data_IF_027575740649
#
_entry.id   IF_027575740649
#
_cell.length_a   1.000
_cell.length_b   1.000
_cell.length_c   1.000
_cell.angle_alpha   90.00
_cell.angle_beta   90.00
_cell.angle_gamma   90.00
#
_symmetry.space_group_name_H-M   'P 1'
#
loop_
_entity.id
_entity.type
_entity.pdbx_description
1 polymer ?
#
# COMPACT_ATOMS: atom_id res chain seq x y z
N UNK A 1 24.42 -75.55 34.08
CA UNK A 1 23.42 -74.56 35.82
C UNK A 1 23.63 -73.01 35.32
N UNK A 2 23.51 -72.45 33.93
CA UNK A 2 24.21 -71.19 33.93
C UNK A 2 23.00 -70.11 33.53
N UNK A 3 22.49 -69.14 34.72
CA UNK A 3 21.64 -68.45 34.71
C UNK A 3 21.80 -67.35 33.89
N UNK A 4 20.91 -67.51 32.59
CA UNK A 4 20.54 -66.06 31.74
C UNK A 4 20.42 -64.52 32.59
N UNK A 5 21.01 -63.81 32.98
CA UNK A 5 20.83 -62.59 33.37
C UNK A 5 20.07 -61.89 32.36
N UNK A 6 19.03 -60.94 32.49
CA UNK A 6 17.97 -60.87 31.13
C UNK A 6 18.52 -58.91 32.03
N UNK A 7 19.03 -58.57 31.32
CA UNK A 7 18.82 -56.38 31.53
C UNK A 7 17.85 -55.85 30.74
N UNK A 8 16.78 -55.28 31.23
CA UNK A 8 16.20 -54.47 30.30
C UNK A 8 16.65 -53.12 29.58
N UNK A 9 16.87 -53.14 28.37
CA UNK A 9 17.33 -51.99 27.46
C UNK A 9 16.33 -50.87 27.58
N UNK A 10 16.95 -49.40 27.83
CA UNK A 10 16.53 -48.49 27.42
C UNK A 10 15.47 -47.96 26.65
N UNK A 11 14.28 -47.49 26.92
CA UNK A 11 13.35 -47.12 26.47
C UNK A 11 12.71 -45.53 27.10
N UNK A 12 13.93 -44.90 27.42
CA UNK A 12 13.37 -43.71 27.73
C UNK A 12 14.17 -42.14 27.21
N UNK A 13 14.55 -42.27 26.19
CA UNK A 13 15.09 -41.11 25.54
C UNK A 13 14.24 -40.82 23.75
N UNK A 14 13.50 -41.07 23.78
CA UNK A 14 12.86 -41.01 22.28
C UNK A 14 11.73 -40.02 22.33
N UNK A 15 10.70 -39.83 23.44
CA UNK A 15 9.91 -38.70 24.00
C UNK A 15 10.03 -37.38 23.90
N UNK A 16 11.62 -37.09 24.85
CA UNK A 16 11.71 -36.20 25.33
C UNK A 16 12.67 -34.85 23.78
N UNK A 17 13.13 -36.12 22.87
CA UNK A 17 13.64 -34.99 22.01
C UNK A 17 12.27 -34.94 20.65
N UNK A 18 11.08 -35.29 20.96
CA UNK A 18 10.54 -34.51 20.06
C UNK A 18 9.52 -33.43 20.90
N UNK A 19 9.27 -33.07 22.07
CA UNK A 19 9.12 -32.40 22.56
C UNK A 19 10.35 -30.92 22.89
N UNK A 20 11.40 -31.22 22.62
CA UNK A 20 12.72 -29.62 22.46
C UNK A 20 12.56 -29.62 21.42
N UNK A 21 11.91 -30.36 20.13
CA UNK A 21 11.98 -30.03 18.44
C UNK A 21 10.76 -28.52 18.25
N UNK A 22 9.76 -28.72 19.29
CA UNK A 22 8.31 -27.80 18.99
C UNK A 22 8.35 -26.71 19.50
N UNK A 23 9.46 -26.52 20.76
CA UNK A 23 9.32 -25.50 20.92
C UNK A 23 10.52 -24.28 20.55
N UNK A 24 10.82 -24.68 19.31
CA UNK A 24 11.95 -24.16 18.51
C UNK A 24 10.96 -22.96 17.12
N UNK A 25 9.97 -23.39 17.27
CA UNK A 25 9.04 -22.55 16.25
C UNK A 25 8.47 -21.81 16.34
N UNK A 26 8.31 -20.60 18.10
CA UNK A 26 7.55 -19.92 18.01
C UNK A 26 7.94 -18.75 19.04
N UNK A 27 9.05 -18.11 17.93
CA UNK A 27 9.91 -16.57 18.03
C UNK A 27 10.03 -16.17 16.48
N UNK A 28 8.85 -16.46 15.48
CA UNK A 28 8.89 -15.12 14.96
C UNK A 28 8.56 -14.04 15.59
N UNK A 29 9.71 -13.19 16.05
CA UNK A 29 9.41 -11.66 16.74
C UNK A 29 9.00 -11.26 15.44
N UNK A 30 7.60 -11.01 15.45
CA UNK A 30 7.36 -9.58 15.08
C UNK A 30 7.50 -8.34 15.44
N UNK A 31 8.91 -8.07 14.74
CA UNK A 31 9.55 -7.16 14.85
C UNK A 31 8.18 -5.90 13.91
N UNK A 32 7.87 -5.32 14.90
CA UNK A 32 6.68 -4.43 14.73
C UNK A 32 7.04 -3.19 13.34
N UNK A 33 6.61 -3.66 12.33
CA UNK A 33 7.43 -2.99 11.01
C UNK A 33 7.53 -1.22 11.22
N UNK A 34 8.24 -0.61 10.54
CA UNK A 34 8.54 1.27 11.05
C UNK A 34 7.73 1.71 10.01
N UNK A 35 6.57 2.48 10.35
CA UNK A 35 5.71 3.03 9.29
C UNK A 35 6.50 3.94 8.48
N UNK A 36 7.13 4.64 9.11
CA UNK A 36 8.77 5.32 8.35
C UNK A 36 9.53 5.19 7.39
N UNK A 37 9.93 3.45 7.80
CA UNK A 37 10.83 2.72 6.99
C UNK A 37 10.10 2.31 5.69
N UNK A 38 9.18 1.93 5.94
CA UNK A 38 8.13 1.31 5.17
C UNK A 38 7.96 2.45 3.92
N UNK A 39 7.76 3.50 4.20
CA UNK A 39 7.18 4.53 3.21
C UNK A 39 8.98 4.88 2.36
N UNK A 40 9.43 5.25 3.26
CA UNK A 40 11.16 5.47 2.73
C UNK A 40 11.33 4.37 1.67
N UNK A 41 11.31 3.39 1.88
CA UNK A 41 12.00 2.33 1.69
C UNK A 41 11.14 1.97 -0.01
N UNK A 42 9.44 2.05 0.22
CA UNK A 42 8.94 1.93 -1.46
C UNK A 42 9.11 3.20 -1.89
N UNK A 43 9.35 4.86 -1.72
CA UNK A 43 9.57 5.81 -2.04
C UNK A 43 11.04 5.65 -2.71
N UNK A 44 12.11 4.92 -2.76
CA UNK A 44 13.41 4.93 -2.69
C UNK A 44 13.35 4.01 -3.68
N UNK A 45 12.77 3.15 -3.95
CA UNK A 45 12.48 1.91 -4.97
C UNK A 45 11.58 2.51 -6.18
N UNK A 46 11.11 3.54 -5.99
CA UNK A 46 10.05 3.87 -7.18
C UNK A 46 11.23 5.28 -7.69
N UNK A 47 11.84 6.03 -6.97
CA UNK A 47 12.62 7.02 -7.28
C UNK A 47 13.97 5.93 -8.41
N UNK A 48 14.17 4.87 -8.08
CA UNK A 48 14.75 3.81 -8.59
C UNK A 48 14.49 3.63 -10.01
N UNK A 49 13.05 3.12 -9.96
CA UNK A 49 12.56 3.10 -11.27
C UNK A 49 12.53 4.44 -12.77
N UNK A 50 12.10 5.44 -11.53
CA UNK A 50 11.81 6.81 -12.60
C UNK A 50 13.10 7.13 -12.86
N UNK A 51 14.34 7.14 -12.42
CA UNK A 51 15.42 7.81 -12.78
C UNK A 51 16.27 6.26 -13.58
N UNK A 52 16.55 5.22 -13.23
CA UNK A 52 17.18 4.18 -13.64
C UNK A 52 16.60 3.25 -15.09
N UNK A 53 15.07 3.36 -15.21
CA UNK A 53 14.27 2.86 -16.24
C UNK A 53 13.63 3.61 -16.99
N UNK A 54 13.56 5.03 -16.66
CA UNK A 54 12.95 5.91 -17.52
C UNK A 54 13.14 5.82 -18.71
N UNK A 55 14.28 5.03 -19.71
CA UNK A 55 13.85 4.98 -21.14
C UNK A 55 12.69 3.64 -21.21
N UNK A 56 12.42 2.90 -20.29
CA UNK A 56 11.56 2.44 -20.66
C UNK A 56 9.83 2.78 -20.79
N UNK A 57 9.87 3.67 -20.15
CA UNK A 57 8.67 4.39 -20.68
C UNK A 57 7.97 4.79 -22.14
N UNK A 58 9.37 5.11 -22.93
CA UNK A 58 8.96 5.14 -24.61
C UNK A 58 9.65 3.97 -24.88
N UNK A 59 10.16 2.84 -24.02
CA UNK A 59 10.52 1.68 -25.16
C UNK A 59 9.55 0.56 -24.91
N UNK A 60 9.24 0.26 -23.75
CA UNK A 60 8.46 -0.99 -23.14
C UNK A 60 7.72 0.06 -21.78
N UNK A 61 6.41 0.75 -22.16
CA UNK A 61 5.18 1.15 -21.50
C UNK A 61 4.91 0.43 -20.37
N UNK A 62 4.43 -0.78 -21.45
CA UNK A 62 3.66 -2.05 -20.05
C UNK A 62 4.49 -2.24 -19.27
N UNK A 63 5.76 -2.44 -19.59
CA UNK A 63 6.73 -3.01 -18.48
C UNK A 63 6.72 -1.83 -17.38
N UNK A 64 7.31 -0.56 -17.60
CA UNK A 64 7.46 0.16 -17.04
C UNK A 64 6.08 0.70 -15.95
N UNK A 65 4.95 0.83 -16.09
CA UNK A 65 3.75 0.68 -15.79
C UNK A 65 3.40 -0.23 -14.66
N UNK A 66 3.89 -1.67 -15.39
CA UNK A 66 4.02 -2.60 -14.32
C UNK A 66 4.95 -2.70 -13.25
N UNK A 67 5.67 -2.14 -13.14
CA UNK A 67 6.96 -1.69 -12.35
C UNK A 67 6.58 -1.09 -11.21
N UNK A 68 5.85 0.45 -11.77
CA UNK A 68 4.85 1.05 -10.74
C UNK A 68 3.91 0.53 -9.74
N UNK A 69 3.22 -0.32 -10.60
CA UNK A 69 2.37 -1.15 -9.96
C UNK A 69 2.79 -2.19 -9.00
N UNK A 70 3.56 -2.82 -8.92
CA UNK A 70 4.36 -3.81 -8.46
C UNK A 70 4.51 -3.36 -7.27
N UNK A 71 5.23 -1.78 -6.90
CA UNK A 71 5.39 -0.81 -5.86
C UNK A 71 4.15 -0.48 -4.62
N UNK A 72 3.02 0.25 -6.09
CA UNK A 72 2.58 0.48 -5.26
C UNK A 72 1.10 -0.19 -4.50
N UNK A 73 0.85 -1.44 -5.38
CA UNK A 73 0.06 -2.43 -5.16
C UNK A 73 -0.33 -2.40 -3.64
N UNK A 74 0.81 -2.83 -3.04
CA UNK A 74 0.83 -3.82 -2.10
C UNK A 74 0.88 -2.54 -1.05
N UNK A 75 1.25 -1.20 -1.25
CA UNK A 75 1.31 -0.29 -0.03
C UNK A 75 -0.41 0.37 0.07
N UNK A 76 -1.36 -0.08 -0.86
CA UNK A 76 -2.24 0.92 -0.74
C UNK A 76 -3.55 -0.30 0.01
N UNK A 77 -4.37 0.51 0.88
CA UNK A 77 -5.75 -0.15 1.03
C UNK A 77 -6.61 -0.31 0.10
N UNK A 78 -6.49 -0.52 -1.08
CA UNK A 78 -7.71 -0.34 -1.99
C UNK A 78 -9.18 -0.42 -1.62
N UNK A 79 -9.47 -1.37 -0.94
CA UNK A 79 -10.73 -1.65 -0.69
C UNK A 79 -11.41 -0.43 0.70
N UNK A 80 -10.41 0.16 1.36
CA UNK A 80 -10.59 1.07 2.20
C UNK A 80 -10.83 2.62 1.66
N UNK A 81 -9.91 2.56 0.78
CA UNK A 81 -9.64 3.82 -0.21
C UNK A 81 -11.22 3.82 -0.78
N UNK A 82 -11.07 2.84 -1.53
CA UNK A 82 -12.42 2.91 -2.67
C UNK A 82 -13.84 3.37 -1.64
N UNK A 83 -13.81 2.96 -0.67
CA UNK A 83 -14.96 2.58 0.14
C UNK A 83 -15.27 4.16 0.32
N UNK A 84 -13.86 5.29 0.78
CA UNK A 84 -13.94 6.74 1.36
C UNK A 84 -14.26 7.56 -0.10
N UNK A 85 -13.90 6.64 -1.40
CA UNK A 85 -14.22 7.44 -1.92
C UNK A 85 -15.69 7.50 -2.36
N UNK A 86 -16.31 6.34 -2.48
CA UNK A 86 -17.94 6.47 -2.77
C UNK A 86 -18.21 7.11 -1.63
N UNK A 87 -18.08 7.13 0.03
CA UNK A 87 -18.80 7.93 0.52
C UNK A 87 -19.90 7.27 1.04
N UNK A 88 -20.39 7.73 2.44
CA UNK A 88 -21.11 7.21 2.95
C UNK A 88 -22.89 6.54 2.42
N UNK A 89 -23.11 7.52 1.80
CA UNK A 89 -24.59 7.48 1.10
C UNK A 89 -24.07 7.00 0.08
N UNK A 90 -23.46 6.71 -1.54
CA UNK A 90 -23.22 5.43 -2.52
C UNK A 90 -22.79 4.22 -1.79
N UNK A 91 -21.86 4.27 -1.23
CA UNK A 91 -20.94 2.71 -0.30
C UNK A 91 -22.33 2.07 0.18
N UNK A 92 -23.80 2.92 0.55
CA UNK A 92 -24.75 2.17 1.47
C UNK A 92 -25.65 1.35 0.32
N UNK A 93 -25.76 2.58 -0.72
CA UNK A 93 -26.76 2.21 -2.04
C UNK A 93 -25.95 1.60 -2.91
N UNK A 94 -24.70 0.70 -2.74
CA UNK A 94 -24.11 0.28 -3.57
C UNK A 94 -24.20 -1.27 -3.12
N UNK A 95 -24.43 -2.66 -3.94
CA UNK A 95 -24.42 -3.93 -3.24
C UNK A 95 -23.16 -4.03 -3.42
N UNK A 96 -23.08 -5.13 -2.53
CA UNK A 96 -22.06 -5.51 -2.52
C UNK A 96 -21.06 -6.28 -3.77
N UNK A 97 -21.43 -6.56 -4.86
CA UNK A 97 -21.02 -6.72 -6.49
C UNK A 97 -20.29 -5.06 -6.88
N UNK A 98 -21.52 -4.11 -6.76
CA UNK A 98 -20.71 -2.91 -7.34
C UNK A 98 -19.57 -2.32 -6.15
N UNK A 99 -19.58 -2.75 -4.92
CA UNK A 99 -18.46 -2.28 -4.30
C UNK A 99 -17.16 -2.94 -4.60
N UNK A 100 -17.31 -4.46 -4.92
CA UNK A 100 -16.29 -5.16 -5.16
C UNK A 100 -15.24 -4.81 -6.28
N UNK A 101 -16.45 -4.60 -7.57
CA UNK A 101 -16.05 -3.93 -8.77
C UNK A 101 -15.50 -2.52 -8.95
N UNK A 102 -16.43 -1.69 -8.02
CA UNK A 102 -15.77 -0.49 -7.99
C UNK A 102 -13.90 -0.30 -7.16
N UNK A 103 -13.58 -1.23 -6.53
CA UNK A 103 -12.35 -1.59 -5.38
C UNK A 103 -11.30 -1.45 -6.86
N UNK A 104 -11.28 -2.62 -8.14
CA UNK A 104 -10.75 -2.73 -9.14
C UNK A 104 -10.42 -1.44 -10.32
N UNK A 105 -11.78 -1.10 -10.40
CA UNK A 105 -12.14 -0.17 -11.14
C UNK A 105 -11.05 1.08 -10.68
N UNK A 106 -11.59 1.52 -9.24
CA UNK A 106 -10.43 2.80 -8.76
C UNK A 106 -9.06 2.18 -8.63
N UNK A 107 -8.70 0.73 -8.18
CA UNK A 107 -6.69 0.62 -8.56
C UNK A 107 -6.26 1.01 -9.74
N UNK A 108 -6.99 0.32 -11.08
CA UNK A 108 -6.06 0.47 -11.97
C UNK A 108 -6.71 1.55 -12.60
N UNK A 109 -7.42 2.34 -12.39
CA UNK A 109 -7.21 3.76 -13.39
C UNK A 109 -6.60 4.85 -12.43
N UNK A 110 -6.65 4.43 -11.50
CA UNK A 110 -5.93 4.83 -10.11
C UNK A 110 -4.29 4.54 -10.17
N UNK A 111 -4.04 3.66 -10.71
CA UNK A 111 -2.20 3.31 -11.38
C UNK A 111 -2.13 3.83 -12.72
N UNK A 112 -3.08 3.73 -13.12
CA UNK A 112 -2.78 4.04 -15.03
C UNK A 112 -2.28 5.29 -15.17
N UNK A 113 -3.76 6.27 -14.36
CA UNK A 113 -3.30 7.60 -14.32
C UNK A 113 -1.91 8.40 -13.80
N UNK A 114 -1.52 7.62 -12.76
CA UNK A 114 -0.57 8.10 -12.51
C UNK A 114 0.97 7.64 -12.78
N UNK A 115 1.18 6.34 -13.49
CA UNK A 115 2.09 6.19 -13.88
C UNK A 115 3.00 6.74 -15.17
N UNK A 116 1.92 7.99 -15.57
CA UNK A 116 2.14 8.52 -16.90
C UNK A 116 2.63 10.16 -16.25
N UNK A 117 1.94 10.47 -15.25
CA UNK A 117 2.42 11.46 -14.52
C UNK A 117 3.89 11.13 -14.05
N UNK A 118 3.86 9.88 -13.00
CA UNK A 118 5.49 9.63 -12.33
C UNK A 118 6.37 9.41 -13.19
N UNK A 119 6.45 9.22 -14.68
CA UNK A 119 7.08 9.09 -15.71
C UNK A 119 8.41 10.71 -16.01
N UNK A 120 7.29 11.24 -15.51
CA UNK A 120 8.00 12.94 -16.10
C UNK A 120 8.53 13.25 -14.86
N UNK A 121 8.73 12.76 -14.02
CA UNK A 121 9.70 12.89 -12.47
C UNK A 121 11.39 12.67 -12.82
N UNK A 122 11.55 12.36 -13.56
CA UNK A 122 12.91 11.39 -13.98
C UNK A 122 13.94 11.69 -12.80
N UNK A 123 14.67 12.90 -12.86
CA UNK A 123 15.81 13.14 -11.82
C UNK A 123 15.41 13.59 -10.22
N UNK A 124 14.28 13.45 -9.77
CA UNK A 124 13.78 13.70 -8.70
C UNK A 124 13.95 13.05 -7.61
N UNK A 125 14.29 13.54 -6.15
CA UNK A 125 15.09 12.63 -5.21
C UNK A 125 13.29 13.29 -4.04
N UNK A 126 13.72 12.05 -3.31
CA UNK A 126 12.62 11.69 -1.81
C UNK A 126 13.43 11.69 -0.60
N UNK A 127 12.40 12.33 0.37
CA UNK A 127 13.17 12.32 1.50
C UNK A 127 12.16 12.24 2.73
N UNK A 128 12.36 11.14 3.46
CA UNK A 128 11.28 11.14 4.32
C UNK A 128 11.99 11.55 5.95
N UNK A 129 10.61 12.30 6.45
CA UNK A 129 11.29 12.97 7.50
C UNK A 129 10.70 12.19 8.55
N UNK A 130 11.78 11.20 9.38
CA UNK A 130 12.10 10.38 10.33
C UNK A 130 11.18 11.15 11.77
N UNK A 131 10.80 11.12 12.92
CA UNK A 131 10.88 11.38 14.27
C UNK A 131 11.72 11.57 14.91
N UNK A 132 12.07 12.42 16.09
CA UNK A 132 13.07 12.28 16.82
C UNK A 132 13.42 11.35 17.49
N UNK A 133 12.18 11.05 18.01
CA UNK A 133 12.00 9.62 19.43
C UNK A 133 12.13 8.26 18.55
N UNK A 134 13.06 7.94 18.87
CA UNK A 134 13.35 5.83 18.42
C UNK A 134 12.12 5.17 19.49
N UNK A 135 10.97 5.42 19.50
CA UNK A 135 10.06 4.67 19.89
C UNK A 135 9.73 3.56 18.44
N UNK A 136 9.53 2.41 19.01
CA UNK A 136 9.37 1.03 17.82
C UNK A 136 7.83 0.94 18.50
N UNK A 137 6.97 1.39 19.00
CA UNK A 137 5.43 1.56 19.46
C UNK A 137 4.68 2.70 18.86
N UNK A 138 4.14 2.40 17.88
CA UNK A 138 2.98 2.96 16.94
C UNK A 138 1.56 2.66 17.02
N UNK A 139 0.71 4.06 17.19
CA UNK A 139 -0.40 3.88 16.85
C UNK A 139 -0.95 3.02 15.82
N UNK A 140 -2.28 2.07 15.39
CA UNK A 140 -2.73 2.21 14.54
C UNK A 140 -2.82 3.13 13.52
N UNK A 141 -3.18 4.10 13.93
CA UNK A 141 -2.93 5.19 12.49
C UNK A 141 -1.49 5.95 12.68
N UNK A 142 -0.52 6.30 11.50
CA UNK A 142 0.42 7.16 11.53
C UNK A 142 -0.03 8.17 10.16
N UNK A 143 0.77 9.02 10.60
CA UNK A 143 1.14 10.28 9.43
C UNK A 143 2.78 10.16 9.48
N UNK A 144 2.99 10.06 7.86
CA UNK A 144 4.59 10.08 7.61
C UNK A 144 4.51 10.92 6.63
N UNK A 145 5.68 12.06 6.49
CA UNK A 145 5.84 13.01 5.82
C UNK A 145 6.88 12.89 5.18
N UNK A 146 6.75 13.37 3.70
CA UNK A 146 8.28 13.15 2.74
C UNK A 146 8.22 14.87 2.03
N UNK A 147 9.19 14.90 1.56
CA UNK A 147 9.43 15.83 -0.01
C UNK A 147 10.05 15.29 -0.90
N UNK A 148 9.21 15.52 -2.03
CA UNK A 148 9.93 15.33 -3.47
C UNK A 148 10.36 16.89 -3.90
N UNK A 149 11.93 16.29 -4.70
CA UNK A 149 12.39 17.31 -5.00
C UNK A 149 12.21 17.51 -6.19
N UNK A 150 12.21 17.84 -7.48
CA UNK A 150 12.16 18.06 -9.11
C UNK A 150 12.98 18.63 -9.28
N UNK A 151 14.05 19.19 -8.48
CA UNK A 151 15.36 20.22 -9.08
C UNK A 151 14.43 21.74 -8.90
N UNK A 152 13.81 21.55 -9.61
CA UNK A 152 13.13 23.08 -9.73
C UNK A 152 11.66 23.77 -9.06
N UNK A 153 10.87 22.72 -7.83
CA UNK A 153 10.25 22.18 -7.16
C UNK A 153 10.36 21.35 -6.23
N UNK A 154 9.43 21.81 -5.13
CA UNK A 154 9.38 21.19 -4.05
C UNK A 154 7.95 20.91 -3.73
N UNK A 155 7.90 19.48 -3.72
CA UNK A 155 6.42 19.34 -3.20
C UNK A 155 6.19 18.12 -1.66
N UNK A 156 5.25 18.48 -0.76
CA UNK A 156 5.48 18.07 0.64
C UNK A 156 4.44 16.65 0.33
N UNK A 157 4.59 16.03 0.83
CA UNK A 157 3.42 14.76 0.33
C UNK A 157 3.65 14.26 2.28
N UNK A 158 2.28 14.10 2.40
CA UNK A 158 1.56 13.53 3.64
C UNK A 158 1.00 12.08 3.36
N UNK A 159 1.44 10.85 3.70
CA UNK A 159 0.45 9.89 3.91
C UNK A 159 0.27 9.59 5.16
N UNK A 160 -1.34 9.11 5.16
CA UNK A 160 -2.24 8.74 5.97
C UNK A 160 -2.33 7.00 5.76
N UNK A 161 -1.55 6.50 7.07
CA UNK A 161 -1.47 5.21 7.29
C UNK A 161 -2.09 4.42 8.18
N UNK A 162 -2.78 3.31 7.71
CA UNK A 162 -3.16 2.32 8.49
C UNK A 162 -2.79 1.28 9.14
N UNK A 163 -2.28 0.42 10.00
CA UNK A 163 -1.78 -0.92 10.51
C UNK A 163 -3.28 -1.55 10.23
N UNK A 164 -3.36 -2.77 9.19
CA UNK A 164 -3.64 -3.86 9.69
C UNK A 164 -3.27 -5.02 9.51
N UNK A 165 -3.90 -6.78 9.54
CA UNK A 165 -3.15 -7.51 10.06
C UNK A 165 -2.16 -8.19 8.67
N UNK A 166 -2.31 -7.39 7.83
CA UNK A 166 -0.66 -7.38 6.61
C UNK A 166 0.20 -6.23 6.71
N UNK A 167 0.21 -5.68 7.59
CA UNK A 167 1.13 -4.46 8.11
C UNK A 167 0.26 -3.23 7.94
N UNK A 168 1.78 -2.15 7.29
CA UNK A 168 1.08 -1.00 7.55
C UNK A 168 0.20 -0.82 5.82
N UNK A 169 -0.60 0.12 5.66
CA UNK A 169 -1.24 0.89 4.48
C UNK A 169 -1.39 2.06 4.36
N UNK A 170 -1.55 2.79 2.95
CA UNK A 170 -1.52 3.74 3.23
C UNK A 170 -3.47 4.15 2.27
N UNK A 171 -4.05 4.75 3.61
CA UNK A 171 -5.43 5.07 3.49
C UNK A 171 -5.58 6.17 2.81
N UNK A 172 -4.96 7.43 2.75
CA UNK A 172 -4.79 8.59 2.15
C UNK A 172 -3.41 9.02 1.57
N UNK A 173 -3.64 9.86 0.65
CA UNK A 173 -2.40 11.37 0.37
C UNK A 173 -2.74 12.38 0.66
N UNK A 174 -1.71 13.26 0.93
CA UNK A 174 -1.94 14.87 0.86
C UNK A 174 -0.51 15.10 -0.41
N UNK A 175 -0.85 15.63 -1.11
CA UNK A 175 0.28 16.36 -1.96
C UNK A 175 0.26 17.69 -2.04
N UNK A 176 1.24 18.54 -1.85
CA UNK A 176 1.22 19.88 -1.80
C UNK A 176 0.07 20.48 -1.34
N UNK A 177 -0.76 20.00 -0.66
CA UNK A 177 -2.21 20.46 0.05
C UNK A 177 -3.24 19.72 -0.30
N UNK A 178 -2.72 19.96 -1.44
CA UNK A 178 -4.46 18.55 -2.39
C UNK A 178 -4.66 17.51 -1.56
N UNK A 179 -5.64 16.91 -1.20
CA UNK A 179 -5.99 16.51 -0.62
C UNK A 179 -6.77 14.59 -1.43
N UNK A 180 -6.07 13.94 -2.13
CA UNK A 180 -6.09 13.05 -3.14
C UNK A 180 -7.83 12.25 -2.91
N UNK A 181 -7.89 11.64 -1.68
CA UNK A 181 -9.31 10.99 -1.26
C UNK A 181 -10.03 11.67 -1.60
N UNK A 182 -10.43 13.15 -1.08
CA UNK A 182 -11.41 13.72 -0.52
C UNK A 182 -11.74 14.76 -2.06
N UNK A 183 -10.38 14.76 -3.01
CA UNK A 183 -10.79 15.04 -4.56
C UNK A 183 -11.76 13.83 -5.02
N UNK A 184 -11.33 12.87 -4.87
CA UNK A 184 -11.56 11.59 -5.88
C UNK A 184 -13.29 11.55 -5.32
N UNK A 185 -13.86 11.58 -3.68
CA UNK A 185 -14.58 11.32 -3.60
C UNK A 185 -15.85 12.47 -3.99
N UNK A 186 -15.04 13.99 -4.37
CA UNK A 186 -15.81 14.55 -4.91
C UNK A 186 -16.64 14.50 -6.48
N UNK A 187 -15.41 13.86 -7.06
CA UNK A 187 -15.57 13.21 -8.36
C UNK A 187 -16.17 12.79 -8.36
N UNK A 188 -16.44 11.37 -7.52
CA UNK A 188 -17.16 10.01 -6.84
C UNK A 188 -18.73 10.68 -7.48
N UNK A 189 -18.85 11.62 -6.41
CA UNK A 189 -20.42 12.10 -6.25
C UNK A 189 -20.54 12.94 -7.24
N UNK A 190 -20.03 13.86 -7.96
CA UNK A 190 -20.41 14.75 -8.96
C UNK A 190 -20.73 13.75 -10.73
N UNK A 191 -19.98 12.77 -10.58
CA UNK A 191 -19.92 11.40 -11.55
C UNK A 191 -21.49 10.92 -10.95
N UNK A 192 -21.74 10.34 -9.61
CA UNK A 192 -23.26 9.77 -9.32
C UNK A 192 -24.28 10.79 -9.78
N UNK A 193 -24.05 11.76 -9.35
CA UNK A 193 -24.98 12.61 -10.05
C UNK A 193 -25.73 12.77 -11.01
N UNK A 194 -24.21 12.92 -12.12
CA UNK A 194 -24.61 13.04 -13.33
C UNK A 194 -25.35 11.49 -14.05
N UNK A 195 -25.29 10.86 -12.99
CA UNK A 195 -25.74 8.98 -13.88
C UNK A 195 -26.95 9.46 -13.04
N UNK A 196 -28.27 10.19 -12.67
CA UNK A 196 -29.41 10.12 -11.50
C UNK A 196 -29.02 9.22 -10.40
N UNK A 197 -28.06 9.03 -10.00
CA UNK A 197 -27.30 7.94 -8.82
C UNK A 197 -27.32 6.74 -9.15
N UNK A 198 -27.66 6.47 -10.50
CA UNK A 198 -27.28 4.70 -10.81
C UNK A 198 -25.59 4.66 -10.40
N UNK A 199 -25.97 3.63 -10.06
CA UNK A 199 -24.16 3.20 -8.92
C UNK A 199 -23.45 2.60 -10.22
N UNK A 200 -24.31 1.22 -10.93
CA UNK A 200 -23.04 0.34 -12.18
C UNK A 200 -22.82 1.95 -13.33
N UNK A 201 -24.30 2.72 -13.80
CA UNK A 201 -23.60 3.76 -14.96
C UNK A 201 -22.35 4.54 -14.12
N UNK A 202 -22.11 4.96 -13.01
CA UNK A 202 -21.10 5.64 -12.48
C UNK A 202 -19.63 4.87 -12.61
N UNK A 203 -20.11 3.89 -12.11
CA UNK A 203 -18.76 2.71 -12.07
C UNK A 203 -18.09 2.63 -13.51
N UNK A 204 -18.83 2.46 -14.76
CA UNK A 204 -18.74 2.48 -16.24
C UNK A 204 -18.04 3.90 -16.42
N UNK A 205 -18.41 4.71 -15.89
CA UNK A 205 -17.64 6.08 -16.25
C UNK A 205 -16.54 6.59 -15.06
N UNK A 206 -16.41 5.51 -14.42
CA UNK A 206 -15.04 6.06 -13.59
C UNK A 206 -13.78 6.39 -14.26
N UNK A 207 -13.08 7.49 -13.93
CA UNK A 207 -11.60 8.17 -14.21
C UNK A 207 -11.19 8.27 -13.10
N UNK A 208 -9.96 7.86 -12.56
CA UNK A 208 -9.33 8.49 -11.34
C UNK A 208 -8.60 9.60 -12.24
N UNK A 209 -8.86 10.99 -12.00
CA UNK A 209 -8.72 12.11 -12.54
C UNK A 209 -8.17 13.33 -10.93
N UNK A 210 -7.38 13.32 -10.33
CA UNK A 210 -7.33 14.42 -9.71
C UNK A 210 -7.27 15.94 -9.74
N UNK A 211 -7.25 16.24 -11.08
CA UNK A 211 -6.92 17.08 -11.82
C UNK A 211 -5.35 17.58 -11.67
N UNK A 212 -5.45 18.95 -11.70
CA UNK A 212 -3.74 19.59 -11.21
C UNK A 212 -3.91 19.40 -9.64
N UNK A 213 -3.39 18.42 -9.17
CA UNK A 213 -3.20 17.83 -7.92
C UNK A 213 -1.71 19.40 -7.31
N UNK A 214 -1.83 20.02 -8.21
CA UNK A 214 -0.36 20.91 -7.78
C UNK A 214 0.84 20.33 -8.17
N UNK A 215 0.83 19.19 -9.11
CA UNK A 215 1.87 18.62 -9.47
C UNK A 215 2.63 18.74 -11.12
N UNK A 216 2.17 19.51 -11.68
CA UNK A 216 2.51 19.75 -13.31
C UNK A 216 3.31 21.47 -12.41
#
# INVERSE_FOLDING_TARGET
>A
MFKCYNRPMLQLHKKNLFLFLMLFFALESFTEENPYVFIDNNAQKMVQVLTLEAALFETDRSLYEQKIKDIFEPMIDFRRVAASVMGKKYYLLASQGERSEFVLIFKDSLLDTYAETLAQWGDSTITTKFPDSKSNIYEKNVEVKQVLNTGSSKYPISYKLRRNEEGWKIVNIIINGVNLGLTFRNQFQALAVTHDENIDLTLQNWVSDAGDAGIS
#
